data_IF_210728389744
#
_entry.id   IF_210728389744
#
_cell.length_a   1.000
_cell.length_b   1.000
_cell.length_c   1.000
_cell.angle_alpha   90.00
_cell.angle_beta   90.00
_cell.angle_gamma   90.00
#
_symmetry.space_group_name_H-M   'P 1'
#
loop_
_entity.id
_entity.type
_entity.pdbx_description
1 polymer ?
#
# COMPACT_ATOMS: atom_id res chain seq x y z
N UNK A 1 -33.43 -46.05 8.91
CA UNK A 1 -35.14 -46.35 9.25
C UNK A 1 -35.09 -47.74 9.35
N UNK A 2 -35.68 -48.42 10.54
CA UNK A 2 -35.90 -49.60 11.06
C UNK A 2 -36.82 -50.44 10.31
N UNK A 3 -37.17 -50.53 9.26
CA UNK A 3 -37.88 -51.17 8.33
C UNK A 3 -37.58 -52.66 8.04
N UNK A 4 -38.57 -53.07 9.30
CA UNK A 4 -38.36 -54.65 9.20
C UNK A 4 -38.10 -55.68 8.16
N UNK A 5 -37.22 -56.80 8.62
CA UNK A 5 -36.62 -57.61 7.19
C UNK A 5 -37.74 -58.35 6.79
N UNK A 6 -38.69 -58.66 5.49
CA UNK A 6 -39.43 -59.81 5.02
C UNK A 6 -39.35 -61.10 5.89
N UNK A 7 -40.60 -61.34 6.41
CA UNK A 7 -40.82 -62.77 7.46
C UNK A 7 -41.75 -63.62 6.77
N UNK A 8 -41.11 -64.16 5.46
CA UNK A 8 -42.62 -64.97 4.74
C UNK A 8 -43.65 -65.89 5.62
N UNK A 9 -43.36 -66.43 7.21
CA UNK A 9 -44.39 -66.94 7.57
C UNK A 9 -45.21 -65.89 8.53
N UNK A 10 -44.47 -65.23 9.16
CA UNK A 10 -45.61 -64.29 10.08
C UNK A 10 -46.32 -63.14 9.08
N UNK A 11 -45.55 -63.10 7.85
CA UNK A 11 -46.49 -62.52 6.90
C UNK A 11 -47.87 -62.88 6.31
N UNK A 12 -47.78 -64.01 6.07
CA UNK A 12 -48.85 -65.29 5.65
C UNK A 12 -49.89 -65.46 6.68
N UNK A 13 -49.48 -65.70 8.28
CA UNK A 13 -50.57 -65.51 9.27
C UNK A 13 -51.03 -64.61 9.90
N UNK A 14 -50.27 -63.17 9.23
CA UNK A 14 -50.89 -62.00 9.93
C UNK A 14 -50.91 -61.11 8.68
N UNK A 15 -51.86 -60.71 8.18
CA UNK A 15 -52.04 -59.54 7.01
C UNK A 15 -51.66 -58.61 7.42
N UNK A 16 -51.79 -57.56 8.81
CA UNK A 16 -52.00 -56.70 9.11
C UNK A 16 -50.30 -56.12 9.22
N UNK A 17 -49.19 -57.35 9.00
CA UNK A 17 -47.84 -57.13 9.52
C UNK A 17 -47.45 -56.99 8.07
N UNK A 18 -47.43 -57.04 7.38
CA UNK A 18 -47.14 -57.51 5.80
C UNK A 18 -47.67 -56.26 5.65
N UNK A 19 -48.70 -54.76 5.24
CA UNK A 19 -49.43 -53.95 5.05
C UNK A 19 -48.38 -52.89 5.46
N UNK A 20 -48.34 -53.19 7.17
CA UNK A 20 -47.33 -52.01 8.00
C UNK A 20 -45.84 -52.28 7.60
N UNK A 21 -45.22 -53.38 7.03
CA UNK A 21 -43.79 -53.63 6.52
C UNK A 21 -43.67 -52.64 4.57
N UNK A 22 -45.13 -52.97 3.85
CA UNK A 22 -45.22 -52.63 2.69
C UNK A 22 -44.70 -50.74 2.99
N UNK A 23 -45.89 -50.31 4.17
CA UNK A 23 -46.26 -48.73 3.88
C UNK A 23 -44.92 -48.28 4.91
N UNK A 24 -44.10 -48.87 5.48
CA UNK A 24 -42.98 -48.22 5.67
C UNK A 24 -41.75 -48.62 4.53
N UNK A 25 -41.80 -49.76 4.09
CA UNK A 25 -40.96 -49.70 2.81
C UNK A 25 -41.06 -49.02 1.76
N UNK A 26 -42.34 -48.18 1.32
CA UNK A 26 -42.49 -46.77 0.29
C UNK A 26 -42.60 -45.79 0.84
N UNK A 27 -42.55 -45.58 1.93
CA UNK A 27 -42.08 -44.12 2.86
C UNK A 27 -40.84 -44.40 3.13
N UNK A 28 -39.82 -45.04 2.81
CA UNK A 28 -38.57 -45.33 3.35
C UNK A 28 -38.08 -45.05 1.93
N UNK A 29 -38.56 -45.37 0.54
CA UNK A 29 -38.12 -45.56 -0.77
C UNK A 29 -38.25 -43.75 -1.05
N UNK A 30 -39.69 -43.05 -0.67
CA UNK A 30 -39.87 -41.86 -0.77
C UNK A 30 -38.68 -40.86 -0.73
N UNK A 31 -38.69 -41.37 1.03
CA UNK A 31 -37.51 -40.28 1.70
C UNK A 31 -36.28 -40.77 0.91
N UNK A 32 -35.90 -42.10 0.67
CA UNK A 32 -34.66 -41.98 -0.12
C UNK A 32 -34.79 -41.02 -0.94
N UNK A 33 -35.43 -41.72 -2.15
CA UNK A 33 -35.77 -40.75 -3.67
C UNK A 33 -35.61 -38.96 -3.22
N UNK A 34 -36.16 -38.39 -2.60
CA UNK A 34 -36.27 -36.87 -1.97
C UNK A 34 -34.69 -36.76 -1.25
N UNK A 35 -34.13 -37.73 -0.94
CA UNK A 35 -32.93 -37.18 -0.12
C UNK A 35 -31.86 -37.27 -1.12
N UNK A 36 -31.66 -38.29 -2.41
CA UNK A 36 -31.14 -38.53 -3.31
C UNK A 36 -31.51 -36.79 -4.55
N UNK A 37 -32.45 -36.85 -4.70
CA UNK A 37 -33.12 -35.60 -5.43
C UNK A 37 -32.15 -34.15 -4.81
N UNK A 38 -32.38 -34.14 -3.14
CA UNK A 38 -31.57 -33.15 -2.99
C UNK A 38 -30.34 -33.11 -2.76
N UNK A 39 -29.67 -33.97 -2.45
CA UNK A 39 -28.28 -34.53 -2.85
C UNK A 39 -27.64 -33.75 -4.02
N UNK A 40 -28.58 -34.61 -4.70
CA UNK A 40 -27.85 -33.96 -6.49
C UNK A 40 -28.00 -32.81 -6.70
N UNK A 41 -29.27 -31.85 -6.45
CA UNK A 41 -29.23 -30.37 -6.28
C UNK A 41 -27.98 -29.73 -5.47
N UNK A 42 -27.92 -30.64 -4.45
CA UNK A 42 -26.54 -29.51 -3.92
C UNK A 42 -25.41 -29.80 -4.11
N UNK A 43 -24.88 -30.95 -4.96
CA UNK A 43 -23.99 -31.17 -5.62
C UNK A 43 -23.87 -30.57 -7.05
N UNK A 44 -25.38 -30.09 -7.65
CA UNK A 44 -24.66 -29.60 -8.74
C UNK A 44 -24.50 -28.05 -8.86
N UNK A 45 -25.35 -27.56 -7.21
CA UNK A 45 -25.26 -25.70 -6.84
C UNK A 45 -23.85 -26.21 -6.47
N UNK A 46 -23.25 -26.60 -5.37
CA UNK A 46 -21.74 -26.68 -5.61
C UNK A 46 -20.77 -26.70 -6.68
N UNK A 47 -21.22 -26.93 -7.44
CA UNK A 47 -19.98 -27.64 -8.74
C UNK A 47 -20.27 -26.90 -9.49
N UNK A 48 -21.49 -25.89 -9.87
CA UNK A 48 -21.57 -24.44 -10.50
C UNK A 48 -20.73 -23.42 -9.63
N UNK A 49 -21.16 -23.24 -8.31
CA UNK A 49 -20.24 -22.30 -7.54
C UNK A 49 -18.93 -22.41 -7.45
N UNK A 50 -18.84 -23.58 -7.62
CA UNK A 50 -16.77 -24.33 -7.76
C UNK A 50 -16.37 -23.61 -9.38
N UNK A 51 -16.97 -24.07 -10.02
CA UNK A 51 -16.37 -23.56 -11.58
C UNK A 51 -17.10 -21.73 -11.88
N UNK A 52 -17.42 -21.19 -10.89
CA UNK A 52 -17.75 -19.91 -11.73
C UNK A 52 -16.48 -18.97 -10.62
N UNK A 53 -16.31 -19.45 -9.21
CA UNK A 53 -14.89 -19.63 -8.45
C UNK A 53 -13.69 -19.26 -9.55
N UNK A 54 -13.62 -21.04 -10.04
CA UNK A 54 -12.54 -20.99 -10.68
C UNK A 54 -12.14 -20.29 -11.88
N UNK A 55 -13.42 -19.87 -11.91
CA UNK A 55 -13.02 -19.37 -13.60
C UNK A 55 -12.87 -17.66 -13.49
N UNK A 56 -13.66 -17.08 -12.33
CA UNK A 56 -12.83 -15.92 -12.01
C UNK A 56 -11.49 -15.75 -11.09
N UNK A 57 -10.80 -16.84 -10.45
CA UNK A 57 -9.75 -16.54 -9.94
C UNK A 57 -8.61 -16.88 -11.47
N UNK A 58 -8.73 -17.67 -12.34
CA UNK A 58 -8.41 -18.27 -13.63
C UNK A 58 -8.45 -16.98 -14.45
N UNK A 59 -9.07 -16.25 -14.42
CA UNK A 59 -9.19 -14.80 -14.88
C UNK A 59 -8.21 -13.51 -14.43
N UNK A 60 -8.35 -13.08 -13.61
CA UNK A 60 -7.63 -12.83 -12.59
C UNK A 60 -6.32 -13.11 -12.51
N UNK A 61 -5.54 -14.25 -12.37
CA UNK A 61 -4.67 -14.95 -12.52
C UNK A 61 -3.70 -14.40 -13.91
N UNK A 62 -4.56 -14.63 -15.03
CA UNK A 62 -4.01 -14.48 -16.35
C UNK A 62 -3.69 -12.78 -16.49
N UNK A 63 -4.91 -12.50 -16.16
CA UNK A 63 -4.55 -10.70 -16.08
C UNK A 63 -3.54 -10.09 -15.53
N UNK A 64 -3.34 -10.54 -13.83
CA UNK A 64 -2.06 -10.55 -13.21
C UNK A 64 -0.70 -10.71 -14.08
N UNK A 65 -0.64 -12.11 -14.48
CA UNK A 65 0.42 -12.73 -15.47
C UNK A 65 0.58 -11.65 -16.46
N UNK A 66 -0.17 -11.29 -17.23
CA UNK A 66 -0.02 -10.67 -18.08
C UNK A 66 0.48 -8.87 -17.92
N UNK A 67 0.13 -8.61 -16.90
CA UNK A 67 0.24 -7.17 -16.00
C UNK A 67 2.06 -7.99 -15.78
N UNK A 68 2.68 -8.26 -15.55
CA UNK A 68 4.16 -8.99 -14.71
C UNK A 68 4.96 -8.91 -15.67
N UNK A 69 4.34 -10.09 -17.05
CA UNK A 69 4.91 -9.87 -18.80
C UNK A 69 5.07 -8.63 -19.18
N UNK A 70 4.11 -7.70 -19.10
CA UNK A 70 4.26 -6.51 -19.99
C UNK A 70 5.53 -5.31 -19.60
N UNK A 71 5.13 -5.46 -17.82
CA UNK A 71 6.54 -4.60 -16.96
C UNK A 71 7.77 -5.31 -16.88
N UNK A 72 8.16 -5.98 -17.26
CA UNK A 72 9.05 -6.91 -17.65
C UNK A 72 9.93 -6.41 -18.98
N UNK A 73 8.91 -6.38 -20.09
CA UNK A 73 9.14 -5.98 -21.24
C UNK A 73 9.24 -4.21 -21.61
N UNK A 74 8.52 -3.57 -20.69
CA UNK A 74 8.72 -2.07 -20.12
C UNK A 74 10.05 -1.78 -19.54
N UNK A 75 10.47 -2.36 -18.18
CA UNK A 75 11.34 -2.56 -17.59
C UNK A 75 13.26 -2.95 -18.51
N UNK A 76 13.14 -4.00 -19.52
CA UNK A 76 13.75 -4.24 -20.38
C UNK A 76 13.75 -3.10 -21.70
N UNK A 77 12.72 -2.64 -22.04
CA UNK A 77 13.40 -1.16 -22.78
C UNK A 77 13.39 0.08 -21.99
N UNK A 78 13.68 -0.03 -20.60
CA UNK A 78 13.96 1.00 -19.81
C UNK A 78 12.86 2.09 -19.61
N UNK A 79 11.57 1.89 -19.97
CA UNK A 79 10.42 2.72 -19.56
C UNK A 79 10.07 3.20 -18.37
N UNK A 80 10.17 4.82 -18.12
CA UNK A 80 10.66 5.47 -16.61
C UNK A 80 9.76 4.51 -15.48
N UNK A 81 8.39 4.28 -15.94
CA UNK A 81 7.44 4.22 -14.68
C UNK A 81 7.78 2.52 -14.44
N UNK A 82 8.53 1.73 -15.71
CA UNK A 82 8.40 0.75 -14.98
C UNK A 82 9.49 0.27 -14.22
N UNK A 83 10.83 0.91 -14.14
CA UNK A 83 11.98 1.47 -13.75
C UNK A 83 11.99 1.93 -12.39
N UNK A 84 10.86 2.71 -12.41
CA UNK A 84 10.62 3.67 -10.64
C UNK A 84 9.65 2.14 -10.21
N UNK A 85 8.40 1.86 -10.81
CA UNK A 85 7.97 0.84 -10.26
C UNK A 85 8.63 -0.79 -9.63
N UNK A 86 9.36 -1.28 -10.42
CA UNK A 86 10.17 -1.93 -10.01
C UNK A 86 11.78 -1.37 -8.87
N UNK A 87 12.01 -0.40 -8.89
CA UNK A 87 12.94 0.06 -8.01
C UNK A 87 12.23 0.45 -6.79
N UNK A 88 10.96 0.69 -6.35
CA UNK A 88 9.97 0.90 -5.38
C UNK A 88 9.77 -0.51 -4.92
N UNK A 89 9.35 -1.44 -5.59
CA UNK A 89 9.00 -3.05 -5.65
C UNK A 89 10.30 -3.36 -4.74
N UNK A 90 11.71 -3.22 -5.26
CA UNK A 90 12.97 -4.11 -4.72
C UNK A 90 13.02 -2.79 -3.19
N UNK A 91 12.99 -2.02 -2.82
CA UNK A 91 12.77 -1.25 -1.72
C UNK A 91 12.43 -1.67 -0.54
N UNK A 92 10.67 -1.76 -1.08
CA UNK A 92 9.43 -2.31 0.25
C UNK A 92 10.14 -3.68 0.21
N UNK A 93 11.10 -4.46 0.04
CA UNK A 93 11.73 -5.74 0.12
C UNK A 93 13.10 -6.09 1.21
N UNK A 94 13.50 -4.67 1.53
CA UNK A 94 14.54 -4.25 2.14
C UNK A 94 14.30 -4.54 4.14
N UNK A 95 14.93 -5.13 4.54
CA UNK A 95 14.50 -5.58 5.70
C UNK A 95 15.88 -4.38 6.86
N UNK A 96 15.17 -4.31 7.94
CA UNK A 96 15.15 -3.39 9.08
C UNK A 96 14.79 -3.87 10.64
N UNK A 97 15.36 -3.68 11.10
CA UNK A 97 14.30 -3.47 12.53
C UNK A 97 12.71 -2.93 12.72
N UNK A 98 12.01 -4.05 13.40
CA UNK A 98 10.70 -3.87 13.46
C UNK A 98 10.06 -2.20 13.75
N UNK A 99 10.92 -1.86 14.57
CA UNK A 99 10.75 -0.13 15.17
C UNK A 99 11.34 0.65 14.75
N UNK A 100 11.61 0.21 13.34
CA UNK A 100 11.62 1.14 12.38
C UNK A 100 10.60 1.57 10.83
N UNK A 101 9.89 2.07 10.52
CA UNK A 101 9.31 2.65 9.44
C UNK A 101 9.74 3.45 8.50
N UNK A 102 9.99 2.79 7.41
CA UNK A 102 10.66 3.73 6.21
C UNK A 102 9.51 3.52 4.95
N UNK A 103 9.46 4.33 4.52
CA UNK A 103 8.91 4.71 3.15
C UNK A 103 9.67 5.45 2.26
N UNK A 104 9.46 4.04 0.71
CA UNK A 104 10.54 4.75 -0.56
C UNK A 104 9.95 5.31 -1.36
N UNK A 105 9.78 6.53 -2.18
CA UNK A 105 9.81 6.72 -3.55
C UNK A 105 10.98 7.10 -4.34
N UNK A 106 10.47 6.79 -5.88
CA UNK A 106 11.56 6.41 -6.80
C UNK A 106 11.54 7.10 -7.61
N UNK A 107 12.24 8.43 -8.45
CA UNK A 107 12.38 8.90 -9.79
C UNK A 107 12.90 8.23 -10.99
N UNK A 108 13.07 8.09 -11.90
CA UNK A 108 13.86 7.33 -13.04
C UNK A 108 14.16 8.88 -14.47
N UNK A 109 14.97 9.48 -14.35
CA UNK A 109 15.61 10.10 -15.77
C UNK A 109 16.19 9.13 -16.50
N UNK A 110 15.52 8.81 -17.53
CA UNK A 110 16.14 8.11 -18.41
C UNK A 110 17.11 8.55 -19.29
N UNK A 111 16.97 9.70 -19.48
CA UNK A 111 18.24 10.77 -20.59
C UNK A 111 18.95 10.53 -20.20
N UNK A 112 19.78 10.26 -18.44
CA UNK A 112 21.07 10.15 -17.87
C UNK A 112 20.81 9.11 -16.74
N UNK A 113 20.27 7.91 -17.05
CA UNK A 113 20.16 6.82 -16.48
C UNK A 113 20.59 7.29 -15.31
N UNK A 114 19.26 8.07 -14.85
CA UNK A 114 19.90 8.38 -12.86
C UNK A 114 18.54 8.01 -12.52
N UNK A 115 18.46 7.69 -10.95
CA UNK A 115 17.67 7.23 -10.07
C UNK A 115 17.55 8.04 -9.30
N UNK A 116 16.56 8.80 -9.10
CA UNK A 116 16.01 9.86 -7.79
C UNK A 116 15.41 8.90 -6.78
N UNK A 117 15.76 8.65 -5.57
CA UNK A 117 14.80 7.81 -4.82
C UNK A 117 14.96 8.71 -3.29
N UNK A 118 13.77 9.11 -2.66
CA UNK A 118 13.66 9.62 -1.72
C UNK A 118 12.94 8.58 -0.54
N UNK A 119 13.62 8.35 0.57
CA UNK A 119 13.52 7.41 2.02
C UNK A 119 12.79 8.35 2.97
N UNK A 120 11.70 8.09 3.63
CA UNK A 120 10.61 8.84 4.44
C UNK A 120 11.01 8.10 5.76
N UNK A 121 12.42 8.16 6.69
CA UNK A 121 12.76 7.82 8.16
C UNK A 121 11.41 8.23 8.89
N UNK A 122 11.53 7.53 10.09
CA UNK A 122 10.49 7.89 11.67
C UNK A 122 11.00 8.83 12.08
N UNK A 123 10.52 9.52 12.71
CA UNK A 123 11.54 10.62 13.86
C UNK A 123 12.05 10.22 14.93
N UNK A 124 13.14 10.79 15.79
CA UNK A 124 14.00 9.95 16.53
C UNK A 124 13.39 9.77 17.86
N UNK A 125 11.99 9.95 18.09
CA UNK A 125 11.42 9.75 19.26
C UNK A 125 10.10 8.71 19.12
N UNK A 126 10.22 8.67 17.69
CA UNK A 126 9.61 7.27 17.74
C UNK A 126 10.15 6.48 17.54
N UNK A 127 11.39 5.89 18.30
CA UNK A 127 12.79 4.84 18.15
C UNK A 127 12.64 4.59 19.57
N UNK A 128 12.66 3.16 20.24
CA UNK A 128 12.50 2.60 21.23
C UNK A 128 14.03 3.04 21.71
N UNK A 129 14.07 3.51 22.88
CA UNK A 129 15.95 4.08 23.74
C UNK A 129 16.24 2.56 24.72
N UNK A 130 14.98 1.95 24.49
CA UNK A 130 15.21 0.64 25.73
C UNK A 130 16.21 -0.47 24.86
N UNK A 131 17.45 -0.56 25.95
CA UNK A 131 18.20 -2.24 25.47
C UNK A 131 17.96 -3.19 26.06
N UNK A 132 17.22 -3.33 27.29
CA UNK A 132 17.01 -4.59 28.21
C UNK A 132 16.37 -4.38 29.39
N UNK A 133 15.72 -4.96 29.68
CA UNK A 133 14.71 -4.86 31.40
C UNK A 133 15.31 -5.65 32.00
N UNK A 134 15.79 -5.21 33.54
CA UNK A 134 16.43 -5.21 34.54
C UNK A 134 15.52 -5.67 35.86
N UNK A 135 15.35 -7.06 36.43
CA UNK A 135 14.82 -7.28 37.77
C UNK A 135 15.94 -6.45 38.37
N UNK A 136 15.16 -5.64 39.72
CA UNK A 136 15.90 -4.80 40.61
C UNK A 136 15.27 -5.17 41.77
N UNK A 137 16.23 -6.60 42.39
CA UNK A 137 15.35 -6.76 43.97
C UNK A 137 14.98 -5.63 44.80
N UNK A 138 15.99 -4.55 45.05
CA UNK A 138 15.29 -3.41 45.88
C UNK A 138 14.36 -2.78 45.88
N UNK A 139 13.75 -3.01 44.69
CA UNK A 139 12.96 -1.85 44.18
C UNK A 139 11.77 -3.54 44.07
N UNK A 140 12.02 -4.11 43.96
CA UNK A 140 10.87 -5.54 43.53
C UNK A 140 10.00 -5.25 42.54
N UNK A 141 10.96 -4.40 41.14
CA UNK A 141 10.51 -4.02 39.91
C UNK A 141 11.54 -4.30 38.81
N UNK A 142 10.43 -4.72 37.72
CA UNK A 142 11.54 -4.19 36.12
C UNK A 142 11.56 -2.67 35.99
N UNK A 143 13.20 -2.83 36.14
CA UNK A 143 13.59 -1.28 35.46
C UNK A 143 13.65 -1.73 34.10
N UNK A 144 13.97 -0.52 32.72
CA UNK A 144 14.42 -0.53 31.49
C UNK A 144 15.77 0.46 31.91
N UNK A 145 16.77 -0.48 30.69
CA UNK A 145 17.91 0.75 30.72
C UNK A 145 17.80 0.91 29.73
N UNK A 146 18.18 2.45 29.32
CA UNK A 146 18.09 2.86 28.41
C UNK A 146 19.28 3.25 27.74
N UNK A 147 19.21 3.53 26.46
CA UNK A 147 20.71 4.73 25.66
C UNK A 147 20.93 6.06 26.08
N UNK A 148 21.97 6.04 26.52
CA UNK A 148 22.38 7.44 26.86
C UNK A 148 22.04 8.82 25.67
N UNK A 149 21.57 9.85 25.93
CA UNK A 149 21.79 10.44 24.47
C UNK A 149 22.59 10.57 23.88
N UNK A 150 24.11 10.46 23.99
CA UNK A 150 25.41 10.00 22.76
C UNK A 150 25.05 8.53 22.31
N UNK A 151 24.72 7.30 22.89
CA UNK A 151 25.01 6.19 22.49
C UNK A 151 23.33 6.02 20.96
N UNK A 152 22.17 7.10 21.95
CA UNK A 152 20.99 7.31 20.84
C UNK A 152 21.73 7.66 19.89
N UNK A 153 22.46 8.75 19.42
CA UNK A 153 22.68 9.89 18.51
C UNK A 153 23.66 8.83 17.34
N UNK A 154 24.63 7.80 17.95
CA UNK A 154 25.38 6.89 17.75
C UNK A 154 24.67 6.16 16.80
N UNK A 155 23.39 5.58 17.51
CA UNK A 155 22.62 4.08 17.09
C UNK A 155 21.93 5.39 15.92
N UNK A 156 20.69 5.80 15.86
CA UNK A 156 20.52 6.46 14.99
C UNK A 156 21.30 6.72 13.75
N UNK A 157 21.89 7.53 13.99
CA UNK A 157 23.25 7.91 12.93
C UNK A 157 23.39 6.82 12.33
N UNK A 158 24.28 5.49 12.63
CA UNK A 158 24.28 4.42 12.22
C UNK A 158 23.15 3.66 11.07
N UNK A 159 22.21 3.44 11.73
CA UNK A 159 21.33 2.92 11.05
C UNK A 159 20.82 3.72 10.03
N UNK A 160 20.50 5.23 9.69
CA UNK A 160 20.33 5.85 9.33
C UNK A 160 21.29 5.66 7.75
N UNK A 161 22.57 5.52 8.33
CA UNK A 161 23.59 5.35 7.04
C UNK A 161 23.60 3.74 6.37
N UNK A 162 23.47 3.00 7.60
CA UNK A 162 23.09 1.51 6.79
C UNK A 162 22.15 1.62 5.85
N UNK A 163 20.47 2.21 6.45
CA UNK A 163 19.78 2.20 5.15
C UNK A 163 20.08 2.71 4.10
N UNK A 164 20.51 3.71 4.04
CA UNK A 164 21.14 4.68 3.13
C UNK A 164 21.85 3.55 2.09
N UNK A 165 22.88 3.35 2.41
CA UNK A 165 24.01 2.56 1.74
C UNK A 165 23.21 1.14 1.55
N UNK A 166 22.47 0.62 1.79
CA UNK A 166 21.49 -1.01 1.68
C UNK A 166 20.92 -0.44 0.50
N UNK A 167 20.11 0.50 0.28
CA UNK A 167 19.17 1.16 -0.73
C UNK A 167 20.02 1.09 -2.01
N UNK A 168 21.26 1.94 -1.55
CA UNK A 168 21.81 2.34 -3.18
C UNK A 168 22.58 0.72 -3.58
N UNK A 169 22.69 0.03 -2.72
CA UNK A 169 23.50 -1.59 -2.88
C UNK A 169 22.40 -2.24 -3.41
N UNK A 170 21.44 -2.37 -3.12
CA UNK A 170 20.07 -3.14 -3.41
C UNK A 170 19.90 -2.93 -4.76
N UNK A 171 19.59 -1.46 -5.12
CA UNK A 171 19.53 -0.62 -6.61
C UNK A 171 20.53 -0.73 -7.68
N UNK A 172 22.00 -1.05 -7.45
CA UNK A 172 22.74 -1.22 -7.97
C UNK A 172 23.16 -2.97 -8.52
N UNK A 173 23.23 -3.80 -7.46
CA UNK A 173 22.77 -4.73 -7.35
C UNK A 173 22.26 -5.43 -8.36
N UNK A 174 20.29 -5.03 -8.17
CA UNK A 174 19.32 -5.30 -8.99
C UNK A 174 18.88 -4.97 -10.33
N UNK A 175 19.85 -3.82 -10.60
CA UNK A 175 19.50 -2.98 -11.85
C UNK A 175 20.61 -3.20 -12.48
N UNK A 176 20.50 -3.46 -13.80
CA UNK A 176 20.99 -3.31 -15.13
C UNK A 176 21.93 -2.32 -15.51
N UNK A 177 22.84 -1.94 -15.52
CA UNK A 177 23.98 -0.98 -16.05
C UNK A 177 23.60 -0.16 -17.37
N UNK A 178 23.34 -1.22 -18.04
CA UNK A 178 22.29 -0.24 -19.02
C UNK A 178 21.18 0.58 -18.37
N UNK A 179 20.41 0.42 -17.61
CA UNK A 179 19.18 1.05 -17.26
C UNK A 179 19.40 2.13 -15.75
N UNK A 180 20.70 1.66 -14.93
CA UNK A 180 20.65 2.65 -14.21
C UNK A 180 22.66 2.74 -13.61
N UNK A 181 23.29 3.94 -14.25
CA UNK A 181 24.27 4.44 -14.10
C UNK A 181 24.52 5.53 -12.69
N UNK A 182 23.39 6.10 -12.57
CA UNK A 182 23.73 6.90 -11.22
C UNK A 182 22.53 6.70 -10.35
N UNK A 183 22.56 6.96 -9.01
CA UNK A 183 21.42 6.53 -8.15
C UNK A 183 21.93 8.18 -6.94
N UNK A 184 20.94 8.67 -6.90
CA UNK A 184 20.91 10.13 -5.92
C UNK A 184 19.77 9.46 -4.80
N UNK A 185 20.25 9.23 -3.26
CA UNK A 185 19.39 8.75 -2.36
C UNK A 185 19.48 10.19 -1.40
N UNK A 186 17.70 10.99 -1.31
CA UNK A 186 17.56 11.41 0.02
C UNK A 186 16.51 11.32 0.59
N UNK A 187 17.40 11.01 2.19
CA UNK A 187 16.48 11.02 3.59
C UNK A 187 16.50 12.13 4.43
N UNK A 188 14.65 11.73 4.32
CA UNK A 188 14.04 12.56 4.78
C UNK A 188 13.20 12.57 6.36
N UNK A 189 13.07 13.03 6.77
CA UNK A 189 12.08 12.89 8.43
C UNK A 189 10.71 13.13 8.39
N UNK A 190 10.25 12.29 8.69
CA UNK A 190 8.54 12.28 8.86
C UNK A 190 8.17 13.82 10.14
N UNK A 191 7.48 14.68 9.97
CA UNK A 191 7.82 15.64 10.80
C UNK A 191 6.13 15.21 11.87
N UNK A 192 6.40 15.47 13.03
CA UNK A 192 5.88 14.92 13.90
C UNK A 192 4.71 16.00 14.04
N UNK A 193 4.75 17.32 13.89
CA UNK A 193 3.98 18.72 14.33
C UNK A 193 2.91 18.92 13.25
N UNK A 194 1.44 19.04 13.91
CA UNK A 194 0.44 19.58 13.08
C UNK A 194 0.72 20.95 12.41
N UNK A 195 1.70 21.71 12.60
CA UNK A 195 2.15 22.97 12.32
C UNK A 195 3.11 22.83 10.95
N UNK A 196 3.21 21.53 10.10
CA UNK A 196 3.84 21.95 8.98
C UNK A 196 2.56 22.06 7.68
N UNK A 197 2.92 23.56 7.23
CA UNK A 197 1.79 24.15 5.87
C UNK A 197 1.25 22.58 5.36
N UNK A 198 -0.01 22.37 4.74
CA UNK A 198 -0.37 21.51 4.13
C UNK A 198 0.43 21.10 2.25
N UNK A 199 1.39 20.56 2.16
CA UNK A 199 2.29 20.46 1.05
C UNK A 199 3.64 20.75 1.46
N UNK A 200 4.25 21.32 2.18
CA UNK A 200 5.79 21.57 2.51
C UNK A 200 6.77 20.15 2.86
N UNK A 201 7.59 20.05 1.66
CA UNK A 201 8.50 18.45 1.69
C UNK A 201 9.30 18.47 3.32
N UNK A 202 8.89 17.05 3.53
CA UNK A 202 9.55 16.54 4.65
C UNK A 202 11.25 16.87 4.85
N UNK A 203 11.58 17.58 5.95
CA UNK A 203 13.12 18.02 5.65
C UNK A 203 13.92 17.45 5.41
N UNK A 204 14.84 17.33 4.35
CA UNK A 204 15.89 16.21 4.16
C UNK A 204 17.41 16.54 5.11
N UNK A 205 17.66 15.46 5.74
CA UNK A 205 18.44 15.24 6.81
C UNK A 205 19.91 14.74 5.85
N UNK A 206 19.70 14.03 4.84
CA UNK A 206 21.21 13.19 4.42
C UNK A 206 20.66 13.32 2.80
N UNK A 207 21.79 13.61 1.86
CA UNK A 207 21.63 13.23 0.85
C UNK A 207 22.92 12.46 0.06
N UNK A 208 22.61 11.57 -0.72
CA UNK A 208 23.98 11.29 -1.74
C UNK A 208 23.96 10.87 -3.10
N UNK A 209 24.77 11.20 -3.75
CA UNK A 209 24.90 10.67 -5.46
C UNK A 209 25.91 10.15 -5.55
N UNK A 210 25.88 9.31 -6.25
CA UNK A 210 26.83 7.97 -6.56
C UNK A 210 26.76 7.09 -7.92
N UNK A 211 27.84 7.23 -8.84
CA UNK A 211 27.47 6.79 -9.96
C UNK A 211 28.59 5.09 -10.18
N UNK A 212 27.70 4.26 -10.85
CA UNK A 212 28.56 2.96 -10.89
C UNK A 212 29.27 2.32 -10.51
N UNK A 213 30.84 3.22 -11.29
CA UNK A 213 32.10 3.20 -11.21
C UNK A 213 32.10 3.49 -9.57
N UNK A 214 32.27 4.60 -8.85
CA UNK A 214 32.20 4.93 -7.54
C UNK A 214 31.99 3.90 -6.69
N UNK A 215 30.38 3.62 -6.79
CA UNK A 215 29.97 2.53 -6.06
C UNK A 215 30.68 0.76 -6.41
N UNK A 216 31.81 0.61 -7.39
CA UNK A 216 32.44 -0.48 -7.55
C UNK A 216 33.49 -0.51 -6.93
N UNK A 217 33.95 0.76 -6.59
CA UNK A 217 34.78 1.26 -6.01
C UNK A 217 35.31 0.75 -4.50
N UNK A 218 33.66 0.99 -4.10
CA UNK A 218 34.07 0.89 -2.24
C UNK A 218 33.57 -0.54 -1.74
N UNK A 219 34.17 -1.04 -1.27
CA UNK A 219 33.83 -2.87 -0.72
C UNK A 219 33.06 -1.92 0.48
N UNK A 220 31.82 -2.01 0.55
CA UNK A 220 30.59 -1.91 1.33
C UNK A 220 31.07 -2.69 2.72
N UNK A 221 31.55 -3.93 2.42
CA UNK A 221 31.77 -4.40 3.80
C UNK A 221 32.51 -4.77 4.36
N UNK A 222 33.81 -3.72 4.26
CA UNK A 222 35.06 -3.64 4.93
C UNK A 222 35.40 -1.97 5.19
N UNK A 223 33.94 -1.21 5.11
CA UNK A 223 34.27 0.18 5.26
C UNK A 223 33.54 0.75 6.19
N UNK A 224 33.52 1.36 7.03
CA UNK A 224 32.31 1.73 8.47
C UNK A 224 31.28 2.80 7.60
N UNK A 225 30.27 2.54 8.10
CA UNK A 225 28.74 3.27 7.02
C UNK A 225 29.37 5.18 6.70
N UNK A 226 29.97 5.72 8.20
CA UNK A 226 29.86 7.31 7.64
C UNK A 226 31.10 7.41 6.57
N UNK A 227 32.35 6.32 6.40
CA UNK A 227 33.21 6.62 5.46
C UNK A 227 32.93 6.14 4.29
N UNK A 228 31.84 5.27 3.84
CA UNK A 228 31.03 4.44 3.10
C UNK A 228 30.37 6.08 1.62
N UNK A 229 29.33 6.43 3.03
CA UNK A 229 28.92 7.63 2.72
C UNK A 229 29.31 8.57 2.21
N UNK A 230 30.57 8.92 3.01
CA UNK A 230 31.41 10.42 2.44
C UNK A 230 32.27 9.77 1.26
N UNK A 231 32.27 8.87 1.00
CA UNK A 231 33.11 8.27 -0.43
C UNK A 231 31.82 8.85 -1.51
N UNK A 232 30.52 8.23 -1.29
CA UNK A 232 29.56 8.77 -2.16
C UNK A 232 29.32 10.14 -2.56
N UNK A 233 29.99 10.93 -2.10
CA UNK A 233 29.95 12.46 -1.87
C UNK A 233 28.66 12.64 -0.83
N UNK A 234 28.37 12.22 0.12
CA UNK A 234 27.28 11.64 1.55
C UNK A 234 27.52 13.32 1.60
N UNK A 235 26.14 14.15 1.86
CA UNK A 235 26.03 15.48 2.77
C UNK A 235 25.01 15.12 3.78
N UNK A 236 25.21 15.58 5.03
CA UNK A 236 24.53 15.14 6.18
C UNK A 236 25.39 16.66 7.30
N UNK A 237 23.71 16.61 8.00
CA UNK A 237 24.16 17.05 9.80
C UNK A 237 24.70 16.66 10.27
N UNK A 238 25.82 16.22 11.05
CA UNK A 238 26.01 15.55 12.60
C UNK A 238 25.55 16.46 13.75
N UNK A 239 25.18 15.62 14.91
CA UNK A 239 24.76 14.36 14.45
C UNK A 239 23.15 14.42 14.16
N UNK A 240 23.04 13.46 13.51
CA UNK A 240 21.47 13.50 12.53
C UNK A 240 20.26 13.24 13.60
N UNK A 241 20.47 13.05 14.73
CA UNK A 241 19.14 13.12 15.90
C UNK A 241 19.13 14.64 15.64
N UNK A 242 19.53 15.29 15.44
CA UNK A 242 19.51 17.07 15.35
C UNK A 242 18.78 17.43 14.50
N UNK A 243 18.23 16.68 13.50
CA UNK A 243 17.40 16.86 12.33
C UNK A 243 17.59 17.91 11.26
N UNK A 244 18.77 18.49 11.26
CA UNK A 244 19.16 19.96 10.72
C UNK A 244 19.33 19.83 9.31
N UNK A 245 18.25 20.21 8.82
CA UNK A 245 18.14 20.48 6.95
C UNK A 245 19.32 20.63 6.41
N UNK A 246 19.27 19.46 5.03
CA UNK A 246 20.36 19.61 3.71
C UNK A 246 19.54 20.58 2.81
N UNK A 247 20.30 20.86 1.47
CA UNK A 247 19.63 20.40 0.10
C UNK A 247 20.04 19.19 -0.34
N UNK A 248 19.04 18.70 -0.83
CA UNK A 248 19.28 17.70 -1.69
C UNK A 248 19.73 17.59 -2.60
N UNK A 249 21.29 16.62 -3.31
CA UNK A 249 21.98 16.96 -4.41
C UNK A 249 21.18 16.74 -6.08
N UNK A 250 19.52 16.08 -5.81
CA UNK A 250 18.69 16.15 -6.91
C UNK A 250 17.68 15.99 -6.28
N UNK A 251 16.51 17.29 -6.29
CA UNK A 251 15.36 17.08 -5.96
C UNK A 251 14.62 16.08 -6.41
N UNK A 252 14.02 15.66 -5.81
CA UNK A 252 12.75 14.31 -6.66
C UNK A 252 11.52 14.70 -7.31
N UNK A 253 10.88 15.33 -8.55
CA UNK A 253 10.56 16.16 -9.48
C UNK A 253 8.91 14.97 -9.14
N UNK A 254 8.31 16.21 -8.38
CA UNK A 254 6.71 15.83 -8.81
C UNK A 254 6.28 15.06 -10.17
N UNK A 255 5.27 13.94 -9.63
CA UNK A 255 4.66 14.33 -11.82
C UNK A 255 3.81 15.64 -11.65
N UNK A 256 4.18 16.25 -13.04
CA UNK A 256 3.05 17.27 -13.27
C UNK A 256 1.57 17.07 -12.62
N UNK A 257 1.30 17.84 -12.35
CA UNK A 257 -0.25 17.54 -11.57
C UNK A 257 -0.73 17.91 -12.98
N UNK A 258 -2.35 16.72 -12.93
CA UNK A 258 -3.29 16.77 -13.43
C UNK A 258 -3.85 18.70 -14.17
N UNK A 259 -3.42 19.23 -13.26
CA UNK A 259 -4.15 20.55 -12.72
C UNK A 259 -2.90 21.78 -13.22
N UNK A 260 -3.31 22.65 -13.77
CA UNK A 260 -1.84 23.74 -14.16
C UNK A 260 -2.15 24.12 -12.70
N UNK A 261 -0.10 24.56 -12.38
CA UNK A 261 -0.06 25.46 -11.18
C UNK A 261 -0.96 26.67 -11.41
N UNK A 262 -1.09 27.08 -10.79
CA UNK A 262 -1.71 28.07 -10.13
C UNK A 262 -0.75 29.26 -10.33
N UNK A 263 -0.88 30.41 -11.08
CA UNK A 263 -0.37 31.76 -11.80
C UNK A 263 0.35 32.16 -10.61
N UNK A 264 1.61 32.66 -10.40
CA UNK A 264 2.61 33.35 -9.17
C UNK A 264 1.31 34.80 -8.89
N UNK A 265 0.85 34.52 -7.49
CA UNK A 265 0.61 35.94 -7.19
C UNK A 265 0.85 37.19 -7.43
N UNK A 266 0.00 38.01 -8.05
CA UNK A 266 1.04 39.14 -8.19
C UNK A 266 0.55 39.79 -6.85
N UNK A 267 1.51 41.17 -6.92
CA UNK A 267 1.82 42.18 -5.99
C UNK A 267 0.55 42.50 -4.72
N UNK A 268 0.35 43.06 -3.61
CA UNK A 268 -0.58 42.95 -3.14
C UNK A 268 -1.12 44.21 -3.19
N UNK A 269 -1.14 44.97 -4.22
CA UNK A 269 -1.68 46.67 -4.26
C UNK A 269 -2.41 46.64 -4.80
N UNK A 270 -3.36 46.15 -5.15
CA UNK A 270 -4.75 45.71 -6.14
C UNK A 270 -5.84 44.54 -5.44
N UNK A 271 -5.99 44.11 -4.14
CA UNK A 271 -6.82 43.02 -3.92
C UNK A 271 -8.02 43.92 -4.11
N UNK A 272 -8.71 43.19 -4.65
CA UNK A 272 -10.32 42.80 -4.07
C UNK A 272 -10.25 42.10 -3.09
N UNK A 273 -11.46 42.12 -2.17
CA UNK A 273 -11.32 41.84 -0.91
C UNK A 273 -11.23 40.16 -0.90
N UNK A 274 -10.20 40.07 -0.31
CA UNK A 274 -9.77 38.28 0.01
C UNK A 274 -11.02 37.73 -0.03
N UNK A 275 -11.58 36.29 0.02
CA UNK A 275 -13.03 35.94 0.47
C UNK A 275 -12.55 35.50 1.50
N UNK A 276 -13.73 35.50 2.48
CA UNK A 276 -14.28 35.61 4.22
C UNK A 276 -13.33 34.13 4.21
N UNK A 277 -12.89 34.17 5.44
CA UNK A 277 -12.10 32.79 6.27
C UNK A 277 -13.05 31.74 6.10
N UNK A 278 -13.13 30.45 5.54
CA UNK A 278 -13.62 29.27 5.56
C UNK A 278 -14.05 29.54 7.02
N UNK A 279 -15.50 29.42 6.70
CA UNK A 279 -16.24 28.41 8.42
C UNK A 279 -16.85 26.72 8.02
N UNK A 280 -16.34 25.90 9.19
CA UNK A 280 -16.52 24.59 8.92
C UNK A 280 -18.16 24.52 9.20
N UNK A 281 -19.06 24.05 8.27
CA UNK A 281 -20.32 23.78 7.90
C UNK A 281 -20.75 24.54 6.53
N UNK A 282 -20.12 25.67 6.18
CA UNK A 282 -20.43 26.45 4.68
C UNK A 282 -20.01 25.69 3.58
N UNK A 283 -18.99 24.78 3.42
CA UNK A 283 -18.85 23.53 2.73
C UNK A 283 -20.79 22.72 2.17
N UNK A 284 -20.97 22.22 3.15
CA UNK A 284 -22.41 21.24 3.45
C UNK A 284 -23.41 22.81 2.97
N UNK A 285 -23.62 23.74 3.56
CA UNK A 285 -24.72 24.72 2.63
C UNK A 285 -24.40 24.68 1.52
N UNK A 286 -23.29 25.52 1.18
CA UNK A 286 -22.97 25.60 -0.69
C UNK A 286 -23.51 24.50 -1.50
N UNK A 287 -22.64 22.99 -1.12
CA UNK A 287 -23.26 21.93 -1.60
C UNK A 287 -24.53 21.46 -1.77
N UNK A 288 -25.60 22.17 -0.57
CA UNK A 288 -26.74 21.50 -0.43
C UNK A 288 -27.85 22.61 -1.78
N UNK A 289 -27.01 24.26 -1.71
CA UNK A 289 -27.52 25.35 -2.52
C UNK A 289 -26.98 24.72 -4.06
N UNK A 290 -26.53 24.52 -4.30
CA UNK A 290 -25.26 24.29 -5.53
C UNK A 290 -26.25 22.99 -6.34
N UNK A 291 -26.80 21.53 -4.89
CA UNK A 291 -27.45 20.84 -5.67
C UNK A 291 -29.21 20.94 -5.71
N UNK A 292 -29.59 21.77 -4.90
CA UNK A 292 -30.75 22.59 -5.20
C UNK A 292 -31.33 23.19 -6.19
N UNK A 293 -30.16 24.20 -6.79
CA UNK A 293 -30.37 24.89 -7.75
C UNK A 293 -29.98 24.13 -9.10
N UNK A 294 -29.45 22.87 -9.34
CA UNK A 294 -29.67 21.43 -10.19
C UNK A 294 -30.67 21.23 -10.34
N UNK A 295 -31.27 20.79 -8.96
CA UNK A 295 -32.58 20.46 -9.19
C UNK A 295 -33.86 20.90 -9.67
N UNK A 296 -33.54 22.55 -8.95
CA UNK A 296 -34.58 23.31 -9.88
C UNK A 296 -34.16 23.47 -11.45
N UNK A 297 -33.43 23.82 -11.92
CA UNK A 297 -32.64 23.73 -13.16
C UNK A 297 -33.27 22.21 -14.04
N UNK A 298 -33.12 21.32 -13.57
CA UNK A 298 -33.66 19.57 -13.93
C UNK A 298 -34.86 20.10 -14.00
N UNK A 299 -35.99 20.49 -12.94
CA UNK A 299 -37.45 20.57 -12.99
C UNK A 299 -37.72 21.58 -13.74
N UNK A 300 -37.35 22.52 -13.94
CA UNK A 300 -37.55 23.84 -15.05
C UNK A 300 -37.78 23.65 -16.56
N UNK A 301 -36.39 22.96 -16.79
CA UNK A 301 -35.93 21.56 -17.84
C UNK A 301 -37.17 20.73 -18.44
N UNK A 302 -37.35 19.84 -17.27
CA UNK A 302 -38.54 18.91 -17.34
C UNK A 302 -40.20 19.37 -17.64
N UNK A 303 -40.32 20.37 -16.97
CA UNK A 303 -41.53 20.94 -17.31
C UNK A 303 -41.79 21.73 -18.49
N UNK A 304 -40.81 22.62 -19.29
CA UNK A 304 -40.59 22.67 -20.81
C UNK A 304 -40.37 21.82 -21.57
N UNK A 305 -40.33 20.68 -20.98
CA UNK A 305 -40.27 19.48 -22.29
C UNK A 305 -41.37 18.76 -22.39
N UNK A 306 -42.36 19.21 -21.77
CA UNK A 306 -43.67 18.52 -21.52
C UNK A 306 -44.46 19.12 -22.73
N UNK A 307 -44.19 18.58 -24.01
CA UNK A 307 -45.49 19.16 -24.89
C UNK A 307 -46.84 18.52 -24.46
N UNK A 308 -47.72 19.38 -24.76
CA UNK A 308 -49.30 18.63 -24.08
C UNK A 308 -49.75 17.57 -25.22
N UNK A 309 -49.49 16.61 -24.51
CA UNK A 309 -50.18 15.27 -24.90
C UNK A 309 -49.86 14.15 -25.31
N UNK A 310 -48.45 13.63 -24.59
CA UNK A 310 -48.71 12.41 -24.76
C UNK A 310 -48.85 11.61 -23.14
N UNK A 311 -49.82 11.04 -23.62
CA UNK A 311 -50.36 9.82 -22.09
C UNK A 311 -49.78 8.63 -22.68
N UNK A 312 -48.66 8.06 -21.79
CA UNK A 312 -48.44 6.77 -21.77
C UNK A 312 -48.63 6.10 -20.63
N UNK A 313 -49.00 5.02 -20.57
CA UNK A 313 -49.39 3.34 -20.17
C UNK A 313 -48.30 3.63 -19.48
#
# INVERSE_FOLDING_TARGET
MGVPRKDSIKEFFLPPFKKRRLKMEEEARRLFKLKLEEYHQREKSARAAYELKRKSFLEEQSQYNHSIDQLRLDLAKGQPGAVESFVRTLLSLMKYPDAFEVEFDARYEQGDRLLVVEAVFCAPNEIPRTIRYQYIEEEHGITAVEMNEQEFADFFQEILLQLCLSAIHLIFSSCPDRLVEQAVFNGRVRTINHEVDPGEPQPCIMTCRVNRDLYRSVELSSVPSQAAFLRFNGIMSTPLVALKPVVPIQKMRQKPSPYPEPEPVPDPQNSSPSPAPYRPGELENMAKELVSDILEQIENNWEKTKEPGEIIH
#
